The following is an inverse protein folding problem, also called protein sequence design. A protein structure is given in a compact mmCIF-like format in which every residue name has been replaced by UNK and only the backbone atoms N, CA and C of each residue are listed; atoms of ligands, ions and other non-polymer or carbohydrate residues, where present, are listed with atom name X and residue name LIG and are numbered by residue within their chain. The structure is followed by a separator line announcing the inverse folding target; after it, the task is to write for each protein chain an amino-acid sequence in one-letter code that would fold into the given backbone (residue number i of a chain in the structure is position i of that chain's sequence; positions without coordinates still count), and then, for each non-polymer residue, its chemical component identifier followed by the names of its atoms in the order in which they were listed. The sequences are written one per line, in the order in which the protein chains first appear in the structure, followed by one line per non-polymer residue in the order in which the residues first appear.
data_IF_129415839235
#
_entry.id   IF_129415839235
#
_cell.length_a   1.000
_cell.length_b   1.000
_cell.length_c   1.000
_cell.angle_alpha   90.00
_cell.angle_beta   90.00
_cell.angle_gamma   90.00
#
_symmetry.space_group_name_H-M   'P 1'
#
loop_
_entity.id
_entity.type
_entity.pdbx_description
1 polymer ?
#
# COMPACT_ATOMS: atom_id res chain seq x y z
N UNK A 1 6.29 -5.19 6.56
CA UNK A 1 5.69 -5.49 5.19
C UNK A 1 4.55 -6.11 5.10
N UNK A 2 3.51 -5.64 4.62
CA UNK A 2 2.14 -6.49 3.85
C UNK A 2 2.12 -6.72 2.66
N UNK A 3 1.87 -7.61 2.65
CA UNK A 3 1.33 -8.09 0.81
C UNK A 3 -0.30 -8.52 0.97
N UNK A 4 -0.58 -7.63 -0.04
CA UNK A 4 -2.28 -7.73 -0.31
C UNK A 4 -2.40 -8.71 -1.97
N UNK A 5 -2.67 -9.67 -1.49
CA UNK A 5 -3.01 -10.68 -2.86
C UNK A 5 -4.73 -10.50 -2.85
N UNK A 6 -4.66 -11.15 -4.20
CA UNK A 6 -5.99 -11.22 -4.80
C UNK A 6 -6.47 -12.47 -5.65
N UNK A 7 -7.27 -12.91 -6.11
CA UNK A 7 -7.06 -14.03 -7.03
C UNK A 7 -7.64 -13.09 -8.46
N UNK A 8 -6.84 -13.35 -9.67
CA UNK A 8 -7.47 -13.05 -10.93
C UNK A 8 -7.73 -14.14 -11.93
N UNK A 9 -8.69 -14.08 -12.34
CA UNK A 9 -8.86 -15.20 -13.30
C UNK A 9 -7.75 -15.04 -14.65
N UNK A 10 -7.38 -16.18 -14.53
CA UNK A 10 -6.44 -16.37 -15.48
C UNK A 10 -5.88 -17.69 -16.50
N UNK A 11 -6.71 -17.50 -17.92
CA UNK A 11 -6.73 -18.79 -18.52
C UNK A 11 -8.25 -19.60 -18.28
N UNK A 12 -7.83 -21.07 -17.86
CA UNK A 12 -8.97 -21.56 -17.42
C UNK A 12 -9.03 -21.82 -16.09
N UNK A 13 -8.11 -21.12 -15.23
CA UNK A 13 -8.50 -21.26 -13.79
C UNK A 13 -7.93 -19.66 -13.42
N UNK A 14 -7.19 -19.72 -11.83
CA UNK A 14 -6.71 -18.30 -11.03
C UNK A 14 -5.64 -18.31 -10.36
N UNK A 15 -4.80 -16.97 -10.71
CA UNK A 15 -3.43 -17.17 -10.22
C UNK A 15 -4.16 -15.87 -8.80
N UNK A 16 -2.87 -16.30 -7.61
CA UNK A 16 -2.92 -15.36 -6.68
C UNK A 16 -2.10 -13.78 -7.29
N UNK A 17 -2.24 -12.54 -8.00
CA UNK A 17 -1.77 -11.83 -8.02
C UNK A 17 -1.31 -10.45 -6.71
N UNK A 18 0.09 -10.20 -6.55
CA UNK A 18 -0.20 -9.27 -5.57
C UNK A 18 -0.16 -7.93 -5.90
N UNK A 19 -1.59 -7.29 -5.51
CA UNK A 19 -2.33 -6.06 -5.45
C UNK A 19 -1.75 -4.84 -5.00
N UNK A 20 -1.13 -5.18 -4.08
CA UNK A 20 -0.76 -4.02 -2.96
C UNK A 20 0.24 -4.10 -2.40
N UNK A 21 0.85 -3.13 -1.52
CA UNK A 21 1.93 -3.27 -0.55
C UNK A 21 1.47 -2.31 0.34
N UNK A 22 1.86 -2.77 1.98
CA UNK A 22 1.90 -2.04 2.93
C UNK A 22 3.29 -2.00 3.27
N UNK A 23 4.05 -0.69 3.76
CA UNK A 23 5.07 -0.96 4.21
C UNK A 23 5.84 0.27 4.74
N UNK A 24 5.42 0.61 6.10
CA UNK A 24 5.31 1.79 6.68
C UNK A 24 6.71 2.88 6.55
N UNK A 25 7.88 2.46 6.26
CA UNK A 25 8.88 3.06 5.83
C UNK A 25 8.60 3.67 4.26
N UNK A 26 7.77 2.97 3.30
CA UNK A 26 7.68 3.60 2.23
C UNK A 26 6.66 4.62 2.53
N UNK A 27 5.70 4.52 3.08
CA UNK A 27 4.71 6.02 3.65
C UNK A 27 5.39 6.94 4.06
N UNK A 28 6.34 6.86 4.96
CA UNK A 28 7.40 8.15 5.78
C UNK A 28 8.36 8.31 4.73
N UNK A 29 8.61 7.65 3.57
CA UNK A 29 9.79 8.38 2.36
C UNK A 29 9.16 9.41 1.63
N UNK A 30 7.78 8.74 1.71
CA UNK A 30 6.64 10.00 0.50
C UNK A 30 5.86 11.13 1.57
N UNK A 31 6.59 11.21 2.84
CA UNK A 31 5.60 12.31 3.49
C UNK A 31 5.76 13.88 3.55
N UNK A 32 5.21 14.12 2.38
CA UNK A 32 4.92 15.61 1.35
C UNK A 32 4.63 17.02 2.30
N UNK A 33 6.19 17.63 2.69
CA UNK A 33 5.31 18.61 3.44
C UNK A 33 4.01 19.27 3.21
N UNK A 34 3.19 20.36 4.17
CA UNK A 34 2.11 21.27 3.94
C UNK A 34 2.77 22.71 4.79
N UNK A 35 1.99 23.66 4.14
CA UNK A 35 2.35 24.71 4.36
C UNK A 35 3.41 25.38 4.19
N UNK A 36 4.02 26.24 5.20
CA UNK A 36 5.21 26.81 5.19
C UNK A 36 6.43 26.23 5.11
N UNK A 37 6.73 24.61 5.10
CA UNK A 37 7.37 23.97 5.02
C UNK A 37 7.92 23.59 3.37
N UNK A 38 6.55 23.96 2.51
CA UNK A 38 6.62 23.33 1.15
C UNK A 38 7.49 24.15 0.33
N UNK A 39 8.56 23.37 0.07
CA UNK A 39 9.24 24.30 -1.02
C UNK A 39 8.53 24.19 -2.57
N UNK A 40 8.68 24.74 -3.22
CA UNK A 40 8.24 25.25 -4.61
C UNK A 40 9.50 25.49 -5.62
N UNK A 41 8.88 24.97 -6.70
CA UNK A 41 9.59 25.98 -8.06
C UNK A 41 9.04 27.16 -8.80
N UNK A 42 9.44 28.04 -8.93
CA UNK A 42 8.74 29.26 -8.94
C UNK A 42 8.56 29.79 -10.35
N UNK A 43 7.30 29.85 -11.24
CA UNK A 43 6.44 29.54 -12.65
C UNK A 43 7.96 30.12 -13.55
N UNK A 44 8.61 31.16 -13.20
CA UNK A 44 9.34 32.03 -13.80
C UNK A 44 10.94 30.76 -13.91
N UNK A 45 10.99 29.81 -13.04
CA UNK A 45 12.29 29.86 -13.28
C UNK A 45 12.75 28.89 -14.72
N UNK A 46 11.77 28.72 -15.42
CA UNK A 46 12.20 28.19 -16.69
C UNK A 46 12.94 28.97 -17.29
N UNK A 47 13.30 30.77 -17.27
CA UNK A 47 13.91 31.13 -18.25
C UNK A 47 15.38 31.08 -17.80
N UNK A 48 15.22 30.68 -16.83
CA UNK A 48 16.57 30.06 -16.16
C UNK A 48 17.14 29.06 -16.29
N UNK A 49 16.26 28.30 -17.45
CA UNK A 49 16.56 26.50 -17.83
C UNK A 49 16.07 25.56 -16.23
N UNK A 50 15.63 26.33 -15.25
CA UNK A 50 15.55 26.00 -14.33
C UNK A 50 16.61 25.55 -13.20
N UNK A 51 17.75 26.63 -13.41
CA UNK A 51 19.01 26.42 -12.20
C UNK A 51 18.89 25.63 -10.79
N UNK A 52 17.43 26.02 -10.55
CA UNK A 52 16.95 25.67 -8.74
C UNK A 52 17.12 24.82 -9.04
N UNK A 53 16.87 23.58 -9.95
CA UNK A 53 16.38 22.43 -9.85
C UNK A 53 17.07 21.19 -9.29
N UNK A 54 18.32 21.72 -9.95
CA UNK A 54 19.33 20.54 -8.79
C UNK A 54 19.44 20.75 -7.24
N UNK A 55 18.74 21.70 -7.02
CA UNK A 55 18.92 22.66 -5.51
C UNK A 55 17.24 21.49 -4.97
N UNK A 56 16.37 21.46 -5.76
CA UNK A 56 15.09 20.98 -5.28
C UNK A 56 15.78 19.79 -5.30
N UNK A 57 16.27 18.45 -6.40
CA UNK A 57 16.16 17.38 -6.40
C UNK A 57 17.49 16.64 -5.51
N UNK A 58 18.79 17.10 -5.81
CA UNK A 58 19.72 17.15 -4.89
C UNK A 58 19.59 17.55 -3.45
N UNK A 59 19.81 18.44 -3.12
CA UNK A 59 20.19 19.14 -2.02
C UNK A 59 18.57 19.06 -0.95
N UNK A 60 17.86 18.52 -1.54
CA UNK A 60 16.40 18.99 -0.98
C UNK A 60 15.85 17.40 -0.10
N UNK A 61 16.16 17.07 1.39
CA UNK A 61 15.71 15.99 1.57
C UNK A 61 14.41 15.56 1.43
N UNK A 62 13.44 16.06 0.66
CA UNK A 62 12.03 16.01 0.36
C UNK A 62 11.47 16.28 -1.16
N UNK A 63 12.28 15.63 -1.99
CA UNK A 63 11.97 15.69 -3.06
C UNK A 63 10.25 15.96 -3.80
N UNK A 64 9.63 15.49 -2.87
CA UNK A 64 7.93 14.73 -3.08
C UNK A 64 7.16 16.21 -3.23
N UNK A 65 8.22 17.10 -2.32
CA UNK A 65 7.45 18.94 -2.32
C UNK A 65 7.08 19.36 -3.84
N UNK A 66 7.50 18.84 -4.74
CA UNK A 66 7.48 19.34 -5.99
C UNK A 66 6.67 18.04 -7.06
N UNK A 67 5.85 17.31 -6.03
CA UNK A 67 4.84 16.77 -7.14
C UNK A 67 3.23 17.78 -6.82
N UNK A 68 2.51 16.85 -7.64
CA UNK A 68 1.04 17.62 -7.93
C UNK A 68 0.55 17.42 -6.37
N UNK A 69 -0.41 18.48 -5.61
CA UNK A 69 -0.96 17.68 -4.33
C UNK A 69 -1.60 16.49 -4.34
N UNK A 70 -2.51 15.89 -5.17
CA UNK A 70 -2.82 14.33 -5.20
C UNK A 70 -1.88 13.49 -5.54
N UNK A 71 -0.76 13.87 -5.39
CA UNK A 71 0.59 12.35 -5.91
C UNK A 71 0.41 11.37 -4.63
N UNK A 72 0.05 10.22 -5.39
CA UNK A 72 0.10 9.38 -4.73
C UNK A 72 1.20 8.22 -4.91
N UNK A 73 2.69 7.88 -4.25
CA UNK A 73 3.01 6.57 -5.03
C UNK A 73 2.81 5.10 -4.87
N UNK A 74 2.88 4.85 -5.96
CA UNK A 74 2.49 3.19 -6.13
C UNK A 74 3.98 2.62 -5.25
N UNK A 75 3.09 1.90 -3.97
CA UNK A 75 3.96 1.27 -3.34
C UNK A 75 4.48 -0.29 -4.07
N UNK A 76 3.87 -0.64 -4.73
CA UNK A 76 3.83 -1.99 -5.62
C UNK A 76 5.23 -1.63 -6.52
N UNK A 77 5.19 -0.77 -7.11
CA UNK A 77 6.10 -0.41 -8.10
C UNK A 77 7.64 -0.32 -7.39
N UNK A 78 7.26 0.06 -5.95
CA UNK A 78 8.56 0.69 -5.37
C UNK A 78 9.45 -0.63 -4.94
N UNK A 79 8.32 -1.06 -4.29
CA UNK A 79 8.67 -2.62 -3.83
C UNK A 79 9.17 -3.84 -5.00
N UNK A 80 9.09 -3.77 -6.46
CA UNK A 80 9.32 -4.41 -7.51
C UNK A 80 10.68 -3.55 -7.46
N UNK A 81 10.94 -2.83 -7.43
CA UNK A 81 12.24 -1.98 -7.76
C UNK A 81 13.16 -2.08 -6.47
N UNK A 82 12.59 -2.15 -5.31
CA UNK A 82 13.54 -2.46 -4.03
C UNK A 82 14.16 -4.07 -4.05
N UNK A 83 13.03 -4.85 -4.79
CA UNK A 83 13.49 -6.39 -5.25
C UNK A 83 14.37 -6.83 -6.01
N UNK A 84 13.88 -5.66 -7.45
CA UNK A 84 15.03 -5.71 -8.53
C UNK A 84 15.92 -5.30 -8.52
N UNK A 85 16.27 -4.46 -7.43
CA UNK A 85 17.82 -3.48 -6.74
C UNK A 85 18.60 -4.12 -5.64
N UNK A 86 18.17 -5.57 -5.26
CA UNK A 86 18.76 -6.71 -4.13
C UNK A 86 18.91 -5.34 -2.80
N UNK A 87 17.84 -4.70 -2.62
CA UNK A 87 17.94 -4.12 -1.62
C UNK A 87 16.59 -4.37 -0.72
N UNK A 88 15.92 -4.82 -0.76
CA UNK A 88 14.63 -6.05 -0.26
C UNK A 88 15.08 -7.57 -0.46
N UNK A 89 14.89 -8.26 0.47
CA UNK A 89 15.20 -9.72 0.40
C UNK A 89 13.75 -10.64 1.00
N UNK A 90 13.13 -11.61 0.65
CA UNK A 90 12.44 -12.24 1.05
C UNK A 90 12.93 -13.07 2.31
N UNK A 91 12.18 -13.12 3.13
CA UNK A 91 13.11 -14.38 4.40
C UNK A 91 12.04 -15.61 4.74
N UNK A 92 10.73 -14.82 4.91
CA UNK A 92 9.67 -15.74 5.61
C UNK A 92 8.30 -14.91 5.61
N UNK A 93 7.18 -15.65 5.43
CA UNK A 93 5.93 -15.29 5.91
C UNK A 93 5.69 -15.65 7.12
N UNK A 94 5.20 -14.49 7.97
CA UNK A 94 5.03 -14.37 9.46
C UNK A 94 3.74 -14.69 10.01
N UNK A 95 2.76 -14.17 9.03
CA UNK A 95 0.83 -14.23 9.25
C UNK A 95 0.32 -14.27 8.05
N UNK A 96 -1.07 -14.52 7.68
CA UNK A 96 -1.52 -14.71 6.86
C UNK A 96 -3.23 -14.68 7.10
N UNK A 97 -3.80 -13.96 6.27
CA UNK A 97 -5.50 -13.74 7.10
C UNK A 97 -5.95 -13.80 5.13
N UNK A 98 -7.35 -14.20 5.23
CA UNK A 98 -8.20 -14.34 4.32
C UNK A 98 -9.03 -13.59 4.79
N UNK A 99 -9.88 -12.38 3.07
CA UNK A 99 -11.04 -11.29 3.58
C UNK A 99 -11.60 -11.98 2.65
N UNK A 100 -13.01 -12.41 3.14
CA UNK A 100 -14.06 -13.07 2.01
C UNK A 100 -14.90 -11.95 1.98
N UNK A 101 -15.74 -11.82 0.69
CA UNK A 101 -16.68 -10.67 0.24
C UNK A 101 -17.76 -11.34 -0.67
N UNK A 102 -18.16 -13.19 -0.94
CA UNK A 102 -18.43 -13.55 -2.03
C UNK A 102 -19.79 -14.11 -2.04
N UNK A 103 -20.05 -13.93 -0.75
CA UNK A 103 -21.14 -13.86 0.28
C UNK A 103 -22.43 -12.92 -0.14
N UNK A 104 -23.23 -12.51 -0.82
CA UNK A 104 -24.33 -11.55 -0.85
C UNK A 104 -23.92 -11.06 0.65
N UNK A 105 -23.73 -9.51 1.29
CA UNK A 105 -24.26 -8.98 2.07
C UNK A 105 -23.69 -9.26 3.81
N UNK A 106 -22.49 -9.85 3.05
CA UNK A 106 -21.37 -10.56 4.05
C UNK A 106 -19.72 -10.39 4.48
N UNK A 107 -19.46 -10.36 4.96
CA UNK A 107 -17.77 -10.39 5.28
C UNK A 107 -17.60 -11.24 6.11
N UNK A 108 -16.55 -11.74 6.08
CA UNK A 108 -15.59 -12.52 6.98
C UNK A 108 -14.04 -12.83 6.87
N UNK A 109 -13.47 -12.50 8.04
CA UNK A 109 -11.76 -12.86 7.91
C UNK A 109 -11.74 -14.09 8.28
N UNK A 110 -10.86 -15.02 7.71
CA UNK A 110 -10.22 -16.12 8.48
C UNK A 110 -8.68 -15.76 8.67
N UNK A 111 -8.69 -16.35 9.89
CA UNK A 111 -6.98 -15.91 11.04
C UNK A 111 -6.57 -17.45 10.97
N UNK A 112 -5.26 -17.81 11.40
CA UNK A 112 -4.65 -19.24 11.73
C UNK A 112 -4.21 -18.73 12.78
N UNK A 113 -4.16 -19.53 13.83
CA UNK A 113 -4.48 -19.40 15.22
C UNK A 113 -3.71 -20.67 15.70
N UNK A 114 -2.60 -20.11 15.92
CA UNK A 114 -1.29 -21.25 16.86
C UNK A 114 -1.57 -20.89 18.41
N UNK A 115 -2.53 -22.06 18.91
CA UNK A 115 -2.75 -22.22 20.26
C UNK A 115 -3.49 -23.77 20.84
N UNK A 116 -2.76 -23.96 21.99
CA UNK A 116 -3.66 -25.20 22.73
C UNK A 116 -5.03 -25.38 22.73
N UNK A 117 -5.63 -26.50 22.27
CA UNK A 117 -6.97 -26.39 22.43
C UNK A 117 -7.63 -26.52 21.13
N UNK A 118 -9.06 -26.72 21.27
CA UNK A 118 -10.31 -27.04 20.11
C UNK A 118 -10.20 -25.80 18.88
N UNK A 119 -9.78 -24.53 19.36
CA UNK A 119 -9.55 -23.32 19.03
C UNK A 119 -8.38 -23.03 18.30
N UNK A 120 -7.90 -23.86 17.51
CA UNK A 120 -6.39 -24.30 16.87
C UNK A 120 -6.77 -24.09 15.14
N UNK A 121 -5.67 -23.42 14.26
CA UNK A 121 -5.83 -23.70 13.23
C UNK A 121 -6.57 -22.65 12.29
N UNK A 122 -7.37 -22.84 11.26
CA UNK A 122 -7.91 -21.75 10.42
C UNK A 122 -9.33 -21.49 11.10
N UNK A 123 -9.63 -20.17 11.09
CA UNK A 123 -10.96 -20.08 12.21
C UNK A 123 -11.47 -18.55 11.26
N UNK A 124 -12.81 -18.32 11.69
CA UNK A 124 -13.41 -17.06 11.75
C UNK A 124 -12.89 -15.88 12.70
N UNK A 125 -12.28 -15.00 12.49
CA UNK A 125 -11.44 -14.12 13.12
C UNK A 125 -13.09 -13.10 13.67
N UNK A 126 -13.37 -12.82 12.09
CA UNK A 126 -14.29 -11.84 12.04
C UNK A 126 -15.26 -12.15 11.32
N UNK A 127 -16.81 -11.69 11.62
CA UNK A 127 -18.28 -11.82 10.64
C UNK A 127 -18.64 -10.65 10.81
N UNK A 128 -19.53 -9.93 9.93
CA UNK A 128 -20.15 -8.66 9.79
C UNK A 128 -21.34 -9.02 8.39
N UNK A 129 -22.44 -8.23 8.85
CA UNK A 129 -23.06 -8.00 7.69
C UNK A 129 -22.79 -7.21 6.79
N UNK A 130 -22.58 -6.93 5.59
CA UNK A 130 -23.14 -5.47 5.24
C UNK A 130 -24.00 -4.69 4.60
N UNK A 131 -24.00 -3.46 4.72
CA UNK A 131 -25.11 -2.83 4.15
C UNK A 131 -24.28 -1.68 2.51
N UNK A 132 -25.31 -0.97 2.10
CA UNK A 132 -24.78 -0.53 1.08
C UNK A 132 -23.73 0.53 1.78
N UNK A 133 -22.11 0.19 0.92
CA UNK A 133 -21.11 1.11 1.06
C UNK A 133 -20.21 0.58 2.15
N UNK A 134 -20.50 -0.09 3.35
CA UNK A 134 -19.80 -1.11 4.06
C UNK A 134 -18.41 -1.93 3.44
N UNK A 135 -18.61 -2.52 2.30
CA UNK A 135 -17.71 -3.02 1.65
C UNK A 135 -16.61 -1.98 1.35
N UNK A 136 -16.64 -0.44 0.72
CA UNK A 136 -15.63 0.15 0.14
C UNK A 136 -14.78 1.06 1.66
N UNK A 137 -15.71 0.79 2.62
CA UNK A 137 -15.00 0.85 3.75
C UNK A 137 -14.57 -0.03 4.46
N UNK A 138 -14.51 -1.26 4.00
CA UNK A 138 -13.68 -2.26 5.00
C UNK A 138 -12.49 -2.53 4.10
N UNK A 139 -12.78 -2.57 2.70
CA UNK A 139 -11.48 -2.82 2.11
C UNK A 139 -10.65 -1.17 2.20
N UNK A 140 -11.12 -0.24 2.57
CA UNK A 140 -9.92 0.74 2.66
C UNK A 140 -9.43 0.51 3.91
N UNK A 141 -9.86 -0.21 5.02
CA UNK A 141 -9.64 -0.41 6.62
C UNK A 141 -8.28 -1.41 6.47
N UNK A 142 -8.62 -2.43 5.69
CA UNK A 142 -7.67 -3.39 4.99
C UNK A 142 -6.74 -2.74 4.35
N UNK A 143 -6.39 -2.16 3.57
CA UNK A 143 -5.51 -2.11 2.50
C UNK A 143 -4.80 -0.76 3.34
N UNK A 144 -5.11 -0.15 5.02
CA UNK A 144 -4.62 1.00 5.22
C UNK A 144 -4.86 2.15 4.30
N UNK A 145 -5.84 2.73 3.25
CA UNK A 145 -6.07 3.68 2.91
C UNK A 145 -6.80 4.67 4.00
N UNK A 146 -6.78 5.98 4.18
CA UNK A 146 -7.39 6.63 4.60
C UNK A 146 -8.61 7.31 3.96
#
# INVERSE_FOLDING_TARGET
MVLFLKLQPQGLGYEWVIENVNFPPFKAAFDKPKGDEKKFLHPLSHELGFMNLRRAIVDNPKPESYTPDGYEPDYLTLFLFEIKSKRLKFETVKDTKFHFFQIDKWYFELGQFNRPGFNTGWLIANLMKLEEGDKEIILNYIYDRD
#
